data_IF_044210873448
#
_entry.id   IF_044210873448
#
_cell.length_a   1.000
_cell.length_b   1.000
_cell.length_c   1.000
_cell.angle_alpha   90.00
_cell.angle_beta   90.00
_cell.angle_gamma   90.00
#
_symmetry.space_group_name_H-M   'P 1'
#
loop_
_entity.id
_entity.type
_entity.pdbx_description
1 polymer ?
#
# COMPACT_ATOMS: atom_id res chain seq x y z
N UNK A 1 10.35 -5.87 8.24
CA UNK A 1 9.52 -6.56 7.27
C UNK A 1 10.09 -7.03 6.43
N UNK A 2 9.50 -8.36 5.85
CA UNK A 2 9.87 -9.43 4.73
C UNK A 2 9.30 -10.85 4.94
N UNK A 3 9.28 -11.04 3.32
CA UNK A 3 8.66 -12.59 3.09
C UNK A 3 8.96 -13.63 3.72
N UNK A 4 7.95 -14.70 3.95
CA UNK A 4 8.81 -16.21 4.45
C UNK A 4 9.31 -16.85 3.00
N UNK A 5 10.05 -17.63 2.86
CA UNK A 5 11.08 -18.41 2.11
C UNK A 5 10.27 -19.52 1.71
N UNK A 6 8.72 -20.11 2.09
CA UNK A 6 8.25 -21.64 2.70
C UNK A 6 8.31 -22.76 1.85
N UNK A 7 8.07 -22.17 0.25
CA UNK A 7 8.17 -22.89 -1.10
C UNK A 7 6.91 -23.57 -0.63
N UNK A 8 6.22 -23.37 0.01
CA UNK A 8 4.53 -23.76 -0.01
C UNK A 8 3.75 -22.88 -0.98
N UNK A 9 3.12 -23.10 -1.92
CA UNK A 9 2.16 -22.90 -2.80
C UNK A 9 1.28 -22.05 -2.31
N UNK A 10 0.31 -20.88 -2.04
CA UNK A 10 -0.64 -19.99 -2.03
C UNK A 10 -1.16 -19.61 -3.08
N UNK A 11 -2.10 -20.00 -3.57
CA UNK A 11 -3.24 -19.14 -4.96
C UNK A 11 -3.98 -18.23 -3.72
N UNK A 12 -4.01 -17.08 -5.09
CA UNK A 12 -4.39 -16.07 -3.72
C UNK A 12 -5.12 -15.15 -5.23
N UNK A 13 -6.53 -15.01 -5.41
CA UNK A 13 -7.37 -14.01 -5.83
C UNK A 13 -7.32 -12.69 -5.51
N UNK A 14 -6.57 -11.87 -6.17
CA UNK A 14 -6.46 -10.58 -5.91
C UNK A 14 -7.47 -9.82 -6.69
N UNK A 15 -8.50 -9.27 -5.91
CA UNK A 15 -9.92 -8.80 -6.28
C UNK A 15 -9.77 -7.15 -6.35
N UNK A 16 -9.51 -6.50 -7.22
CA UNK A 16 -9.60 -4.55 -6.93
C UNK A 16 -11.01 -4.40 -7.42
N UNK A 17 -11.55 -3.92 -5.94
CA UNK A 17 -12.60 -3.92 -5.46
C UNK A 17 -12.74 -1.96 -5.67
N UNK A 18 -11.77 -1.43 -5.66
CA UNK A 18 -11.50 -0.04 -5.92
C UNK A 18 -11.80 0.42 -7.13
N UNK A 19 -11.69 1.98 -7.19
CA UNK A 19 -11.84 2.65 -8.45
C UNK A 19 -10.49 2.92 -9.32
N UNK A 20 -9.41 2.97 -7.89
CA UNK A 20 -8.38 2.85 -8.43
C UNK A 20 -7.66 1.88 -9.62
N UNK A 21 -6.13 2.44 -10.30
CA UNK A 21 -5.73 1.49 -11.23
C UNK A 21 -4.39 1.03 -10.03
N UNK A 22 -4.67 -0.80 -9.90
CA UNK A 22 -3.83 -1.24 -8.32
C UNK A 22 -2.19 -1.32 -8.96
N UNK A 23 -1.42 -0.80 -8.19
CA UNK A 23 0.21 -2.07 -8.76
C UNK A 23 0.08 -2.66 -7.30
N UNK A 24 0.40 -4.11 -7.65
CA UNK A 24 0.48 -4.84 -6.55
C UNK A 24 1.99 -5.30 -5.62
N UNK A 25 2.63 -4.98 -5.02
CA UNK A 25 3.59 -4.58 -4.53
C UNK A 25 3.92 -6.35 -3.97
N UNK A 26 4.78 -6.83 -3.80
CA UNK A 26 5.53 -8.29 -3.01
C UNK A 26 6.93 -7.82 -2.13
N UNK A 27 6.50 -7.95 -0.80
CA UNK A 27 8.01 -7.16 -0.13
C UNK A 27 8.57 -8.47 -0.12
N UNK A 28 9.99 -8.89 -0.63
CA UNK A 28 11.13 -9.95 -0.87
C UNK A 28 11.36 -10.50 0.24
N UNK A 29 12.25 -11.22 0.39
CA UNK A 29 13.09 -12.09 1.48
C UNK A 29 13.74 -11.14 1.77
N UNK A 30 14.75 -9.97 1.32
CA UNK A 30 15.37 -9.01 1.84
C UNK A 30 14.36 -7.88 2.32
N UNK A 31 13.19 -8.25 2.27
CA UNK A 31 12.49 -6.46 2.65
C UNK A 31 12.36 -5.49 1.46
N UNK A 32 12.98 -5.32 0.44
CA UNK A 32 12.79 -4.71 -0.77
C UNK A 32 11.25 -4.58 -1.39
N UNK A 33 10.86 -3.86 -2.01
CA UNK A 33 9.15 -3.50 -2.97
C UNK A 33 9.44 -4.70 -4.24
N UNK A 34 8.75 -5.53 -4.72
CA UNK A 34 9.20 -5.91 -5.83
C UNK A 34 7.66 -5.96 -6.75
N UNK A 35 7.65 -4.60 -7.94
CA UNK A 35 6.27 -4.79 -8.64
C UNK A 35 6.00 -5.17 -9.35
N UNK A 36 4.60 -5.57 -9.44
CA UNK A 36 3.51 -6.31 -10.34
C UNK A 36 2.79 -5.59 -11.22
N UNK A 37 2.44 -6.28 -12.31
CA UNK A 37 1.59 -5.39 -13.50
C UNK A 37 0.36 -5.04 -12.75
N UNK A 38 -0.01 -3.98 -13.36
CA UNK A 38 -0.87 -3.51 -12.66
C UNK A 38 -2.54 -3.90 -12.70
N UNK A 39 -3.24 -3.91 -11.91
CA UNK A 39 -4.95 -4.00 -11.80
C UNK A 39 -5.69 -3.22 -12.43
N UNK A 40 -6.67 -3.45 -13.37
CA UNK A 40 -7.70 -2.31 -13.77
C UNK A 40 -8.48 -2.17 -13.25
N UNK A 41 -9.22 -1.27 -12.58
CA UNK A 41 -10.43 -0.89 -11.13
C UNK A 41 -11.49 -2.09 -11.71
N UNK A 42 -11.68 -2.41 -10.62
CA UNK A 42 -13.29 -3.23 -10.54
C UNK A 42 -12.70 -5.02 -11.49
N UNK A 43 -11.77 -5.06 -11.56
CA UNK A 43 -10.95 -6.54 -12.14
C UNK A 43 -10.21 -7.08 -11.08
N UNK A 44 -10.05 -8.74 -11.49
CA UNK A 44 -9.28 -9.69 -10.73
C UNK A 44 -8.64 -10.53 -11.34
N UNK A 45 -7.26 -11.00 -10.65
CA UNK A 45 -5.87 -11.68 -10.97
C UNK A 45 -5.67 -12.89 -10.19
N UNK A 46 -5.79 -14.01 -10.48
CA UNK A 46 -4.85 -14.71 -9.80
C UNK A 46 -3.29 -15.08 -9.77
N UNK A 47 -2.99 -14.84 -8.70
CA UNK A 47 -1.79 -14.97 -8.12
C UNK A 47 -1.31 -16.27 -7.79
N UNK A 48 0.14 -16.40 -8.32
CA UNK A 48 0.47 -17.60 -7.29
C UNK A 48 1.32 -16.88 -6.74
N UNK A 49 1.23 -17.15 -5.49
CA UNK A 49 2.21 -16.50 -3.91
C UNK A 49 2.59 -18.07 -3.17
N UNK A 50 3.21 -17.28 -1.99
CA UNK A 50 3.98 -18.63 -1.16
C UNK A 50 3.57 -18.13 0.22
N UNK A 51 3.44 -19.32 1.01
CA UNK A 51 2.93 -18.87 2.46
C UNK A 51 3.94 -17.68 3.07
N UNK A 52 3.35 -17.28 3.64
CA UNK A 52 3.69 -16.32 4.18
C UNK A 52 4.77 -15.36 3.60
N UNK A 53 3.95 -14.94 2.03
CA UNK A 53 4.54 -13.90 1.98
C UNK A 53 3.82 -12.99 1.75
N UNK A 54 4.41 -11.40 1.74
CA UNK A 54 3.77 -10.10 2.06
C UNK A 54 3.70 -9.07 0.90
N UNK A 55 2.36 -8.96 0.67
CA UNK A 55 1.62 -8.00 -0.36
C UNK A 55 1.43 -6.50 0.15
N UNK A 56 1.48 -5.38 -0.67
CA UNK A 56 0.83 -4.40 -0.18
C UNK A 56 0.33 -4.11 -1.32
N UNK A 57 -0.71 -3.31 -1.68
CA UNK A 57 -1.21 -2.52 -2.60
C UNK A 57 -1.45 -0.58 -2.86
N UNK A 58 -0.75 -0.56 -3.99
CA UNK A 58 -0.98 1.39 -4.13
C UNK A 58 -1.44 1.68 -5.59
N UNK A 59 -2.15 2.91 -5.38
CA UNK A 59 -2.65 3.40 -6.67
C UNK A 59 -1.61 3.29 -7.37
N UNK A 60 -1.58 2.65 -8.44
CA UNK A 60 -0.51 2.66 -9.55
C UNK A 60 0.17 3.91 -10.02
N UNK A 61 -0.82 5.48 -10.29
CA UNK A 61 -0.12 6.54 -10.70
C UNK A 61 0.17 7.39 -9.61
N UNK A 62 -0.21 7.06 -8.25
CA UNK A 62 -0.32 8.14 -7.40
C UNK A 62 0.89 8.05 -6.21
N UNK A 63 1.27 6.60 -6.07
CA UNK A 63 1.22 5.45 -4.68
C UNK A 63 0.18 5.53 -3.33
N UNK A 64 -0.57 6.14 -3.65
CA UNK A 64 -1.49 6.19 -2.12
C UNK A 64 -1.93 4.53 -1.93
N UNK A 65 -1.71 4.42 -0.47
CA UNK A 65 -1.75 3.24 0.15
C UNK A 65 -3.44 2.49 0.11
N UNK A 66 -3.67 1.60 -0.53
CA UNK A 66 -5.14 1.26 -0.32
C UNK A 66 -4.92 -0.44 0.65
N UNK A 67 -5.96 -0.65 0.84
CA UNK A 67 -6.45 -1.47 1.92
C UNK A 67 -6.48 -2.90 1.37
N UNK A 68 -5.89 -4.11 1.92
CA UNK A 68 -6.02 -5.37 1.39
C UNK A 68 -7.02 -6.00 2.66
N UNK A 69 -8.26 -6.76 2.13
CA UNK A 69 -8.79 -7.10 3.39
C UNK A 69 -9.11 -6.62 4.96
N UNK A 70 -9.04 -4.92 4.53
CA UNK A 70 -9.15 -4.09 5.40
C UNK A 70 -7.85 -3.71 6.20
N UNK A 71 -6.69 -4.31 5.72
CA UNK A 71 -5.65 -4.38 6.74
C UNK A 71 -4.33 -3.43 5.20
N UNK A 72 -3.41 -2.91 6.16
CA UNK A 72 -2.07 -2.44 5.02
C UNK A 72 -1.34 -3.75 4.25
N UNK A 73 -0.99 -4.60 4.99
CA UNK A 73 -0.28 -5.52 4.64
C UNK A 73 -1.19 -7.09 4.41
N UNK A 74 -1.19 -7.77 3.54
CA UNK A 74 -1.85 -9.43 3.09
C UNK A 74 -0.82 -10.30 3.40
N UNK A 75 -1.22 -11.34 3.85
CA UNK A 75 0.18 -12.62 4.18
C UNK A 75 -0.79 -13.77 3.49
N UNK A 76 0.23 -14.14 2.69
CA UNK A 76 -0.50 -15.20 1.79
C UNK A 76 0.04 -16.63 2.39
N UNK A 77 -1.58 -17.51 2.69
CA UNK A 77 -1.32 -18.41 3.32
C UNK A 77 -2.67 -19.30 2.96
N UNK A 78 -2.44 -20.90 2.89
CA UNK A 78 -2.98 -21.74 2.23
C UNK A 78 -4.48 -21.51 2.20
N UNK A 79 -5.03 -21.65 3.70
CA UNK A 79 -6.60 -21.40 3.94
C UNK A 79 -7.01 -19.42 3.00
N UNK A 80 -6.28 -18.91 2.82
CA UNK A 80 -6.92 -17.16 1.88
C UNK A 80 -6.28 -16.83 1.11
N UNK A 81 -7.70 -17.47 -0.21
CA UNK A 81 -7.47 -17.51 -1.14
C UNK A 81 -8.37 -16.35 -1.84
N UNK A 82 -8.26 -14.89 -1.00
CA UNK A 82 -9.04 -13.76 -1.84
C UNK A 82 -8.26 -13.07 -0.83
N UNK A 83 -8.04 -11.54 -2.14
CA UNK A 83 -7.08 -10.41 -1.85
C UNK A 83 -8.10 -9.33 -2.08
N UNK A 84 -8.76 -8.82 -1.03
CA UNK A 84 -10.29 -7.78 -1.50
C UNK A 84 -9.54 -6.80 -1.38
N UNK A 85 -8.67 -5.59 -2.52
CA UNK A 85 -8.37 -4.37 -2.57
C UNK A 85 -9.49 -3.49 -2.52
N UNK A 86 -9.40 -2.61 -1.80
CA UNK A 86 -10.42 -1.58 -1.16
C UNK A 86 -9.89 -0.09 -1.12
N UNK A 87 -10.47 1.01 -1.56
CA UNK A 87 -10.22 2.69 -1.13
C UNK A 87 -10.22 2.63 0.73
N UNK A 88 -9.25 3.36 1.35
CA UNK A 88 -9.54 3.29 2.73
C UNK A 88 -10.14 4.64 2.63
N UNK A 89 -10.64 4.97 3.77
CA UNK A 89 -11.51 5.98 3.96
C UNK A 89 -9.96 6.88 4.65
N UNK A 90 -9.84 7.75 3.43
CA UNK A 90 -8.85 8.99 3.75
C UNK A 90 -9.46 9.88 4.63
N UNK A 91 -8.43 10.44 5.70
CA UNK A 91 -8.82 12.01 6.25
C UNK A 91 -9.40 12.69 5.08
N UNK A 92 -9.96 13.85 5.52
CA UNK A 92 -10.56 14.77 4.80
C UNK A 92 -8.94 15.46 4.34
N UNK A 93 -7.93 15.96 5.32
CA UNK A 93 -6.84 16.32 5.12
C UNK A 93 -6.41 15.64 3.93
N UNK A 94 -5.78 14.27 4.08
CA UNK A 94 -5.17 13.41 2.99
C UNK A 94 -6.14 13.07 1.57
N UNK A 95 -7.12 12.94 1.63
CA UNK A 95 -8.09 13.44 0.11
C UNK A 95 -7.95 14.65 -0.42
N UNK A 96 -8.07 15.84 0.16
CA UNK A 96 -7.43 17.23 -0.09
C UNK A 96 -6.14 17.13 -0.75
N UNK A 97 -5.28 16.25 -0.59
CA UNK A 97 -4.01 16.44 -0.45
C UNK A 97 -3.64 16.04 -2.22
N UNK A 98 -4.60 14.83 -1.80
CA UNK A 98 -4.17 13.85 -3.16
C UNK A 98 -5.22 14.62 -4.56
N UNK A 99 -6.34 15.59 -4.44
CA UNK A 99 -6.89 16.13 -5.10
C UNK A 99 -6.02 17.10 -5.63
N UNK A 100 -5.39 18.20 -4.85
CA UNK A 100 -4.62 19.46 -5.05
C UNK A 100 -3.31 18.25 -5.80
N UNK A 101 -2.85 17.78 -5.53
CA UNK A 101 -1.44 17.24 -6.20
C UNK A 101 -1.68 16.41 -7.54
N UNK A 102 -3.18 16.24 -7.63
CA UNK A 102 -3.74 15.91 -9.23
C UNK A 102 -4.04 17.07 -9.96
N UNK A 103 -3.96 18.47 -9.46
CA UNK A 103 -4.47 19.52 -10.25
C UNK A 103 -3.40 20.60 -10.71
N UNK A 104 -2.26 20.33 -9.71
CA UNK A 104 -1.29 21.37 -9.54
C UNK A 104 0.16 20.60 -9.86
N UNK A 105 1.03 21.32 -10.47
CA UNK A 105 2.17 20.38 -10.72
C UNK A 105 3.09 21.43 -9.34
N UNK A 106 4.10 20.23 -9.04
CA UNK A 106 4.83 19.88 -7.83
C UNK A 106 5.47 21.47 -7.52
N UNK A 107 5.99 21.86 -9.33
CA UNK A 107 7.02 23.33 -8.62
C UNK A 107 5.73 24.47 -8.58
N UNK A 108 4.48 24.51 -8.34
CA UNK A 108 3.88 25.48 -8.35
C UNK A 108 2.89 25.51 -6.59
N UNK A 109 3.39 24.57 -6.19
CA UNK A 109 2.50 24.09 -4.99
C UNK A 109 2.79 25.14 -3.93
N UNK A 110 3.83 25.96 -3.88
CA UNK A 110 4.43 27.10 -3.48
C UNK A 110 3.87 28.45 -3.79
N UNK A 111 3.16 28.35 -4.60
CA UNK A 111 2.32 29.39 -5.47
C UNK A 111 0.82 29.75 -5.12
N UNK A 112 0.52 28.79 -4.40
CA UNK A 112 -0.79 27.99 -3.83
C UNK A 112 -1.25 29.15 -2.59
N UNK A 113 -2.45 29.76 -2.53
CA UNK A 113 -2.62 30.90 -1.53
C UNK A 113 -3.25 29.98 0.09
N UNK A 114 -2.33 29.50 0.40
CA UNK A 114 -2.59 28.23 1.47
C UNK A 114 -1.46 28.85 2.63
N UNK A 115 -1.64 28.24 4.34
CA UNK A 115 -0.81 28.10 5.06
C UNK A 115 0.41 27.27 4.82
N UNK A 116 1.69 27.99 5.23
CA UNK A 116 3.02 27.55 4.90
C UNK A 116 3.00 25.44 5.45
N UNK A 117 2.65 25.43 5.94
CA UNK A 117 2.82 23.77 6.40
C UNK A 117 1.93 22.81 5.17
N UNK A 118 1.16 23.79 5.26
CA UNK A 118 0.13 22.85 4.19
C UNK A 118 1.38 22.33 2.28
N UNK A 119 2.21 23.47 2.72
CA UNK A 119 3.00 23.28 0.99
C UNK A 119 3.93 21.96 1.70
N UNK A 120 4.50 21.71 2.64
CA UNK A 120 5.35 20.66 3.13
C UNK A 120 4.46 19.52 3.01
N UNK A 121 3.13 19.25 3.26
CA UNK A 121 2.32 18.42 3.13
C UNK A 121 1.88 17.95 1.72
N UNK A 122 1.83 18.94 0.93
CA UNK A 122 1.53 18.50 -0.43
C UNK A 122 3.07 18.10 -1.03
N UNK A 123 4.22 18.31 -0.54
CA UNK A 123 5.78 18.01 -1.08
C UNK A 123 6.10 16.50 -0.59
N UNK A 124 5.40 16.25 0.23
CA UNK A 124 5.36 15.09 0.72
C UNK A 124 4.55 13.97 0.14
N UNK A 125 4.72 13.53 -0.82
CA UNK A 125 4.16 12.34 -1.23
C UNK A 125 4.44 11.05 -0.88
N UNK A 126 2.90 10.15 -1.05
CA UNK A 126 3.03 8.88 -0.51
C UNK A 126 4.25 7.78 -1.22
N UNK A 127 5.10 7.52 -0.26
CA UNK A 127 6.41 6.56 -0.44
C UNK A 127 6.10 5.09 0.20
N UNK A 128 6.41 4.52 -0.20
CA UNK A 128 6.66 3.02 -0.31
C UNK A 128 7.21 2.42 0.83
N UNK A 129 8.56 2.71 0.88
CA UNK A 129 9.63 2.96 1.37
C UNK A 129 9.28 3.25 3.08
N UNK A 130 8.83 4.50 3.41
CA UNK A 130 8.50 5.12 4.36
C UNK A 130 7.65 4.41 4.94
N UNK A 131 6.17 3.74 4.53
CA UNK A 131 5.35 3.19 4.75
C UNK A 131 5.92 1.79 5.48
N UNK A 132 7.07 1.19 4.20
CA UNK A 132 7.43 -0.21 4.79
C UNK A 132 8.32 0.20 6.72
N UNK A 133 9.03 1.22 6.35
CA UNK A 133 9.95 1.66 7.58
C UNK A 133 8.95 1.62 9.25
N UNK A 134 7.45 2.28 8.70
CA UNK A 134 6.41 2.67 9.44
C UNK A 134 6.18 1.25 9.98
N UNK A 135 5.49 0.47 9.22
CA UNK A 135 4.80 -1.23 9.29
C UNK A 135 5.99 -1.60 10.05
N UNK A 136 7.05 -1.55 10.23
CA UNK A 136 8.17 -2.66 10.42
C UNK A 136 8.56 -1.87 11.97
N UNK A 137 8.37 -0.70 12.50
CA UNK A 137 8.46 -0.59 13.59
C UNK A 137 7.04 -0.42 14.35
N UNK A 138 5.95 -0.14 14.06
CA UNK A 138 4.75 -1.02 14.53
C UNK A 138 4.49 -2.18 14.59
N UNK A 139 5.08 -3.29 13.77
CA UNK A 139 5.42 -4.59 14.21
C UNK A 139 5.90 -4.88 15.45
N UNK A 140 7.49 -4.34 15.41
CA UNK A 140 8.22 -4.04 16.87
C UNK A 140 7.91 -3.61 17.95
N UNK A 141 6.77 -2.77 17.42
CA UNK A 141 6.38 -2.09 19.47
C UNK A 141 5.47 -3.24 19.81
N UNK A 142 4.54 -3.33 19.15
CA UNK A 142 3.63 -4.77 19.50
C UNK A 142 3.93 -6.04 19.53
N UNK A 143 5.22 -6.38 18.93
CA UNK A 143 6.22 -7.47 19.21
C UNK A 143 6.38 -7.24 21.01
N UNK A 144 7.29 -6.17 21.23
CA UNK A 144 7.75 -5.82 22.45
C UNK A 144 7.04 -5.29 23.61
N UNK A 145 5.42 -5.11 23.54
CA UNK A 145 4.41 -4.73 24.53
C UNK A 145 3.66 -6.32 24.33
N UNK A 146 3.37 -7.35 23.96
CA UNK A 146 3.19 -8.03 24.24
C UNK A 146 3.97 -9.40 25.33
N UNK A 147 5.32 -9.00 25.13
CA UNK A 147 6.42 -9.60 26.28
C UNK A 147 6.90 -8.78 27.38
N UNK A 148 6.01 -7.59 27.68
CA UNK A 148 6.25 -7.34 29.08
C UNK A 148 4.46 -7.50 29.40
#
# INVERSE_FOLDING_TARGET
LRSLNSRELSEVLFNNRSPRSVLPIWVDFEGRPRYYPVLQPRTGRIMHSYRGHLWLFRDAGTNDGLLVNQQELFVAAPNVNKADITLPVFTLKERCLQVVRSLVKPGDYRKLDIVRSLYEDLEDHPDIRKDLQRLSLEKSEMLNGILE
#
